data_IF_027329928321
#
_entry.id   IF_027329928321
#
_cell.length_a   1.000
_cell.length_b   1.000
_cell.length_c   1.000
_cell.angle_alpha   90.00
_cell.angle_beta   90.00
_cell.angle_gamma   90.00
#
_symmetry.space_group_name_H-M   'P 1'
#
loop_
_entity.id
_entity.type
_entity.pdbx_description
1 polymer ?
#
# COMPACT_ATOMS: atom_id res chain seq x y z
N UNK A 1 19.54 -18.27 -24.72
CA UNK A 1 20.24 -18.42 -23.51
C UNK A 1 20.03 -18.00 -23.56
N UNK A 2 19.60 -18.00 -24.04
CA UNK A 2 19.53 -17.55 -22.79
C UNK A 2 19.89 -17.19 -22.96
N UNK A 3 19.73 -17.07 -23.46
CA UNK A 3 19.90 -17.12 -23.22
C UNK A 3 19.65 -16.27 -22.84
N UNK A 4 20.19 -16.10 -23.22
CA UNK A 4 20.19 -16.42 -22.96
C UNK A 4 20.11 -15.15 -22.20
N UNK A 5 20.04 -15.48 -23.75
CA UNK A 5 20.69 -15.47 -22.35
C UNK A 5 19.94 -14.89 -21.94
N UNK A 6 20.30 -14.09 -23.15
CA UNK A 6 19.56 -14.20 -23.11
C UNK A 6 19.22 -14.24 -23.05
N UNK A 7 19.12 -13.49 -23.70
CA UNK A 7 17.91 -13.48 -23.39
C UNK A 7 16.91 -13.97 -22.59
N UNK A 8 17.41 -14.41 -22.07
CA UNK A 8 16.57 -14.99 -21.19
C UNK A 8 16.22 -14.41 -19.68
N UNK A 9 17.27 -13.21 -19.51
CA UNK A 9 17.25 -12.50 -18.49
C UNK A 9 15.83 -12.45 -17.85
N UNK A 10 15.27 -11.71 -18.89
CA UNK A 10 13.66 -10.92 -18.52
C UNK A 10 12.86 -12.11 -17.80
N UNK A 11 12.96 -13.15 -18.33
CA UNK A 11 12.56 -14.64 -17.91
C UNK A 11 13.06 -14.64 -16.55
N UNK A 12 14.38 -14.36 -16.27
CA UNK A 12 14.65 -14.80 -14.97
C UNK A 12 14.19 -14.18 -14.01
N UNK A 13 14.42 -12.60 -13.93
CA UNK A 13 13.82 -11.40 -12.98
C UNK A 13 12.47 -11.24 -13.15
N UNK A 14 11.71 -11.77 -13.69
CA UNK A 14 10.48 -11.60 -13.59
C UNK A 14 9.68 -11.84 -12.46
N UNK A 15 9.35 -11.15 -11.97
CA UNK A 15 8.63 -11.84 -10.74
C UNK A 15 7.19 -10.77 -10.75
N UNK A 16 5.99 -11.84 -10.97
CA UNK A 16 4.96 -11.69 -11.00
C UNK A 16 4.43 -10.63 -10.02
N UNK A 17 3.30 -10.25 -10.13
CA UNK A 17 2.42 -9.84 -9.66
C UNK A 17 1.58 -10.97 -8.64
N UNK A 18 1.40 -11.81 -9.20
CA UNK A 18 1.03 -12.79 -8.69
C UNK A 18 1.48 -13.53 -7.68
N UNK A 19 2.87 -13.56 -8.30
CA UNK A 19 3.67 -14.22 -7.02
C UNK A 19 3.68 -13.39 -6.36
N UNK A 20 4.20 -12.67 -6.05
CA UNK A 20 4.29 -11.30 -5.12
C UNK A 20 3.03 -11.27 -3.99
N UNK A 21 1.71 -11.45 -4.53
CA UNK A 21 0.81 -11.57 -3.52
C UNK A 21 0.54 -13.11 -2.77
N UNK A 22 1.31 -14.20 -3.81
CA UNK A 22 1.22 -15.48 -2.82
C UNK A 22 2.30 -15.91 -2.21
N UNK A 23 3.08 -14.94 -2.49
CA UNK A 23 4.47 -14.75 -1.44
C UNK A 23 4.12 -14.08 -0.18
N UNK A 24 3.48 -13.02 -0.21
CA UNK A 24 2.71 -11.89 0.80
C UNK A 24 3.90 -11.22 0.69
N UNK A 25 4.30 -10.62 0.02
CA UNK A 25 4.69 -9.59 -0.37
C UNK A 25 3.91 -8.43 -0.97
N UNK A 26 2.82 -8.53 -1.12
CA UNK A 26 1.98 -7.72 -1.72
C UNK A 26 0.75 -8.41 -0.94
N UNK A 27 -0.11 -7.76 -0.36
CA UNK A 27 -1.54 -7.75 -0.10
C UNK A 27 -2.43 -7.30 -1.18
N UNK A 28 -3.05 -7.86 -1.44
CA UNK A 28 -4.39 -7.59 -2.54
C UNK A 28 -5.95 -7.50 -1.94
N UNK A 29 -5.63 -6.08 -1.95
CA UNK A 29 -7.15 -5.19 -1.50
C UNK A 29 -8.14 -4.62 -2.58
N UNK A 30 -8.27 -5.64 -3.76
CA UNK A 30 -8.95 -5.12 -5.10
C UNK A 30 -10.40 -5.10 -4.41
N UNK A 31 -11.03 -5.85 -3.62
CA UNK A 31 -12.05 -6.29 -3.28
C UNK A 31 -12.76 -5.19 -2.86
N UNK A 32 -12.26 -4.49 -1.83
CA UNK A 32 -12.15 -3.71 -0.79
C UNK A 32 -12.27 -2.23 -1.94
N UNK A 33 -11.27 -2.06 -2.72
CA UNK A 33 -11.24 -1.07 -3.94
C UNK A 33 -12.39 -0.89 -4.51
N UNK A 34 -12.48 -1.80 -4.91
CA UNK A 34 -14.03 -1.90 -6.17
C UNK A 34 -15.10 -1.38 -5.24
N UNK A 35 -15.25 -1.99 -4.02
CA UNK A 35 -16.42 -0.77 -3.04
C UNK A 35 -16.16 0.40 -3.02
N UNK A 36 -14.93 0.69 -2.67
CA UNK A 36 -14.69 2.56 -2.86
C UNK A 36 -14.55 2.89 -3.73
N UNK A 37 -15.03 2.33 -4.93
CA UNK A 37 -15.23 2.79 -6.42
C UNK A 37 -13.57 3.01 -7.31
N UNK A 38 -12.87 2.29 -6.79
CA UNK A 38 -11.53 1.98 -7.54
C UNK A 38 -11.65 0.76 -8.74
N UNK A 39 -11.61 1.64 -9.87
CA UNK A 39 -11.82 0.53 -10.86
C UNK A 39 -10.76 -0.78 -10.67
N UNK A 40 -9.28 -0.42 -10.65
CA UNK A 40 -8.41 -0.93 -11.14
C UNK A 40 -8.06 -2.01 -9.60
N UNK A 41 -7.46 -3.00 -9.89
CA UNK A 41 -7.13 -3.55 -8.95
C UNK A 41 -5.74 -3.32 -8.33
N UNK A 42 -6.10 -3.30 -6.80
CA UNK A 42 -5.23 -2.60 -6.35
C UNK A 42 -4.55 -4.03 -5.27
N UNK A 43 -2.93 -3.36 -4.88
CA UNK A 43 -2.21 -4.21 -3.95
C UNK A 43 -1.50 -3.52 -3.07
N UNK A 44 -1.25 -3.74 -1.95
CA UNK A 44 -0.49 -2.85 -1.30
C UNK A 44 0.78 -3.27 -0.34
N UNK A 45 1.49 -3.21 0.07
CA UNK A 45 2.99 -3.62 0.34
C UNK A 45 3.02 -4.38 1.49
N UNK A 46 3.15 -5.46 1.87
CA UNK A 46 2.95 -6.19 3.67
C UNK A 46 3.26 -5.52 4.56
N UNK A 47 4.77 -4.40 4.59
CA UNK A 47 4.96 -3.65 5.11
C UNK A 47 3.81 -2.57 5.74
N UNK A 48 3.66 -1.69 4.17
CA UNK A 48 2.47 -0.73 4.69
C UNK A 48 1.22 -1.52 5.22
N UNK A 49 1.28 -2.51 4.75
CA UNK A 49 -0.39 -3.31 4.99
C UNK A 49 -0.19 -3.16 6.89
N UNK A 50 0.97 -4.30 7.27
CA UNK A 50 0.55 -4.66 8.49
C UNK A 50 1.21 -3.79 9.63
N UNK A 51 2.01 -2.88 9.03
CA UNK A 51 2.52 -2.08 10.17
C UNK A 51 1.61 -0.65 10.08
N UNK A 52 0.48 -0.38 9.16
CA UNK A 52 0.25 0.36 9.51
C UNK A 52 -1.22 0.22 9.10
N UNK A 53 -2.37 -0.62 7.89
CA UNK A 53 -3.55 -0.41 8.11
C UNK A 53 -3.78 -1.16 8.85
N UNK A 54 -3.34 -2.42 9.32
CA UNK A 54 -3.94 -3.58 9.71
C UNK A 54 -2.84 -4.25 11.39
N UNK A 55 -2.64 -3.24 12.00
CA UNK A 55 -1.49 -2.84 13.13
C UNK A 55 -2.22 -4.04 14.17
N UNK A 56 -1.64 -4.68 14.82
CA UNK A 56 -2.30 -5.68 15.94
C UNK A 56 -1.62 -5.59 17.20
N UNK A 57 -2.27 -4.71 18.33
CA UNK A 57 -3.26 -4.92 18.58
C UNK A 57 -4.02 -3.36 17.53
N UNK A 58 -5.22 -4.14 16.96
CA UNK A 58 -5.86 -2.66 16.19
C UNK A 58 -6.72 -1.91 17.42
N UNK A 59 -6.69 -0.52 17.05
CA UNK A 59 -7.14 0.24 18.01
C UNK A 59 -8.51 0.11 18.15
N UNK A 60 -8.65 0.81 19.66
CA UNK A 60 -10.30 0.48 20.19
C UNK A 60 -11.52 1.12 18.84
N UNK A 61 -12.46 0.68 18.50
CA UNK A 61 -13.42 1.55 17.76
C UNK A 61 -12.47 1.66 16.66
N UNK A 62 -11.90 0.95 16.34
CA UNK A 62 -11.75 0.91 14.75
C UNK A 62 -11.07 -0.93 14.44
N UNK A 63 -11.48 -0.56 12.89
CA UNK A 63 -11.50 -2.16 12.45
C UNK A 63 -10.79 -1.99 10.92
N UNK A 64 -10.09 -2.66 10.51
CA UNK A 64 -9.67 -2.72 8.85
C UNK A 64 -10.34 -2.38 8.31
N UNK A 65 -11.56 -2.54 7.74
CA UNK A 65 -12.79 -2.21 6.50
C UNK A 65 -12.42 -0.87 6.79
N UNK A 66 -12.76 0.02 8.02
CA UNK A 66 -12.69 1.45 8.38
C UNK A 66 -11.34 1.97 7.58
N UNK A 67 -10.17 1.84 7.93
CA UNK A 67 -8.77 1.99 7.87
C UNK A 67 -8.42 2.12 6.71
N UNK A 68 -9.25 1.07 5.62
CA UNK A 68 -9.07 0.51 4.27
C UNK A 68 -9.61 1.60 3.41
N UNK A 69 -10.97 2.02 4.09
CA UNK A 69 -11.99 3.27 3.21
C UNK A 69 -10.97 4.44 3.88
N UNK A 70 -10.60 4.92 4.93
CA UNK A 70 -9.54 5.94 5.13
C UNK A 70 -8.70 6.15 3.47
N UNK A 71 -7.65 5.08 3.75
CA UNK A 71 -6.61 4.66 2.59
C UNK A 71 -7.39 5.04 1.34
N UNK A 72 -7.96 4.61 0.80
CA UNK A 72 -9.04 4.58 -0.83
C UNK A 72 -9.47 6.02 -0.71
N UNK A 73 -9.92 6.60 0.13
CA UNK A 73 -10.25 8.14 0.16
C UNK A 73 -9.43 8.70 -0.20
N UNK A 74 -8.05 8.56 0.66
CA UNK A 74 -7.50 9.67 0.10
C UNK A 74 -6.04 9.47 -0.38
N UNK A 75 -6.17 8.24 -0.86
CA UNK A 75 -6.04 8.11 -2.80
C UNK A 75 -6.74 8.40 -3.79
N UNK A 76 -7.53 8.67 -3.42
CA UNK A 76 -8.61 8.89 -4.52
C UNK A 76 -8.74 10.15 -4.79
N UNK A 77 -8.00 11.56 -3.47
CA UNK A 77 -8.09 12.71 -3.38
C UNK A 77 -7.08 13.03 -4.39
N UNK A 78 -5.68 12.64 -3.75
CA UNK A 78 -4.55 12.72 -4.51
C UNK A 78 -4.47 12.54 -6.06
N UNK A 79 -5.66 11.10 -6.45
CA UNK A 79 -5.41 10.78 -7.41
C UNK A 79 -5.92 12.17 -8.62
N UNK A 80 -6.87 12.69 -7.91
CA UNK A 80 -7.55 13.74 -8.98
C UNK A 80 -6.67 15.10 -8.95
N UNK A 81 -5.81 15.16 -8.64
CA UNK A 81 -4.78 16.33 -8.40
C UNK A 81 -3.82 15.73 -9.17
N UNK A 82 -3.51 14.94 -9.64
CA UNK A 82 -2.21 13.88 -10.38
C UNK A 82 -2.12 13.27 -11.68
N UNK A 83 -1.36 13.78 -12.52
CA UNK A 83 -2.17 13.07 -13.72
C UNK A 83 -0.70 12.14 -13.89
N UNK A 84 0.05 11.82 -13.38
CA UNK A 84 1.12 11.00 -13.88
C UNK A 84 0.90 9.43 -13.20
N UNK A 85 1.49 8.67 -13.63
CA UNK A 85 1.53 7.20 -13.16
C UNK A 85 1.84 6.87 -11.44
N UNK A 86 2.52 8.04 -10.78
CA UNK A 86 2.89 7.75 -9.68
C UNK A 86 2.25 9.08 -8.88
N UNK A 87 2.12 9.09 -7.95
CA UNK A 87 1.66 9.81 -6.80
C UNK A 87 1.91 9.76 -5.25
N UNK A 88 1.65 10.79 -4.88
CA UNK A 88 2.05 10.59 -3.24
C UNK A 88 0.96 11.15 -2.17
N UNK A 89 1.29 10.59 -1.08
CA UNK A 89 -0.36 11.64 -0.11
C UNK A 89 -0.21 10.70 0.62
N UNK A 90 -0.73 11.65 2.27
CA UNK A 90 -0.55 11.47 3.16
C UNK A 90 -1.39 10.72 3.78
N UNK A 91 -1.52 10.13 4.87
CA UNK A 91 -2.67 9.51 5.66
C UNK A 91 -2.17 9.33 7.36
N UNK A 92 -3.59 9.58 8.19
CA UNK A 92 -3.17 9.49 9.66
C UNK A 92 -3.54 8.30 10.17
N UNK A 93 -2.64 7.52 10.96
CA UNK A 93 -3.28 6.21 11.77
C UNK A 93 -2.94 6.39 12.97
N UNK A 94 -3.95 5.91 13.61
CA UNK A 94 -4.06 5.47 15.07
C UNK A 94 -2.84 4.22 15.40
N UNK A 95 -1.79 4.22 15.69
CA UNK A 95 -0.68 3.11 16.42
C UNK A 95 -0.50 3.14 17.61
N UNK A 96 -0.21 1.94 18.07
CA UNK A 96 0.15 1.67 19.36
C UNK A 96 1.35 2.95 20.27
N UNK A 97 1.43 3.10 20.89
CA UNK A 97 2.30 4.64 21.24
C UNK A 97 3.70 3.85 21.86
N UNK A 98 3.77 2.61 21.55
CA UNK A 98 5.36 2.41 21.93
C UNK A 98 5.89 1.91 20.74
N UNK A 99 5.24 1.69 19.76
CA UNK A 99 5.28 0.76 18.18
C UNK A 99 6.19 2.03 17.49
N UNK A 100 7.30 1.94 16.80
CA UNK A 100 7.39 2.38 15.97
C UNK A 100 8.03 1.76 14.23
N UNK A 101 7.16 2.04 13.56
CA UNK A 101 7.46 1.78 12.26
C UNK A 101 7.92 2.14 11.70
N UNK A 102 8.55 2.12 10.16
CA UNK A 102 9.18 3.03 9.07
C UNK A 102 8.22 4.20 8.76
N UNK A 103 9.31 5.14 7.83
CA UNK A 103 8.24 6.58 7.82
C UNK A 103 7.14 6.70 8.08
N UNK A 104 7.02 6.83 9.40
CA UNK A 104 6.27 7.34 10.32
C UNK A 104 6.27 8.89 10.90
N UNK A 105 5.29 9.57 10.86
CA UNK A 105 5.62 10.69 11.06
C UNK A 105 4.94 11.38 12.57
N UNK A 106 5.37 11.72 13.51
CA UNK A 106 4.16 11.94 14.79
C UNK A 106 3.59 12.95 14.68
N UNK A 107 2.12 12.83 14.88
CA UNK A 107 1.22 14.18 15.30
C UNK A 107 0.96 14.09 16.64
N UNK A 108 0.79 13.47 17.17
CA UNK A 108 0.21 13.72 18.72
C UNK A 108 0.51 12.60 19.76
N UNK A 109 0.32 12.46 20.86
CA UNK A 109 -0.10 10.94 21.23
C UNK A 109 -1.43 11.46 21.92
N UNK A 110 -2.09 10.35 21.54
CA UNK A 110 -3.57 10.20 22.55
C UNK A 110 -3.55 10.13 23.88
N UNK A 111 -2.39 9.21 24.19
CA UNK A 111 -2.62 8.81 25.76
C UNK A 111 -1.43 7.68 25.92
N UNK A 112 -1.09 6.99 27.00
CA UNK A 112 -0.16 5.88 26.70
C UNK A 112 -0.08 4.80 26.21
N UNK A 113 -1.12 4.24 25.59
CA UNK A 113 -1.40 3.52 24.94
C UNK A 113 -1.48 3.57 23.11
N UNK A 114 -1.74 4.94 23.50
CA UNK A 114 -2.15 5.19 21.21
C UNK A 114 -1.58 6.58 21.52
N UNK A 115 -1.05 6.56 19.96
CA UNK A 115 -0.34 8.17 19.17
C UNK A 115 -1.18 8.14 17.84
N UNK A 116 -1.54 9.38 17.55
CA UNK A 116 -1.36 9.55 15.92
C UNK A 116 -0.38 9.70 14.90
N UNK A 117 -0.09 9.18 14.33
CA UNK A 117 1.15 9.29 13.20
C UNK A 117 0.84 9.72 11.97
N UNK A 118 1.28 10.43 11.09
CA UNK A 118 0.87 10.63 9.74
C UNK A 118 2.02 9.71 8.72
N UNK A 119 1.25 8.82 7.95
CA UNK A 119 2.64 8.43 6.97
C UNK A 119 2.42 8.88 5.41
N UNK A 120 3.66 8.83 4.66
CA UNK A 120 3.16 9.48 3.47
C UNK A 120 3.56 7.80 2.72
N UNK A 121 2.28 7.58 1.79
CA UNK A 121 2.49 6.71 0.81
C UNK A 121 3.08 7.37 -0.74
N UNK A 122 3.04 6.26 -1.25
CA UNK A 122 3.16 6.31 -3.05
C UNK A 122 2.25 4.85 -3.24
N UNK A 123 1.43 5.59 -4.56
CA UNK A 123 0.65 4.86 -5.47
C UNK A 123 1.58 4.87 -6.56
N UNK A 124 2.19 3.81 -7.27
CA UNK A 124 2.20 3.53 -8.56
C UNK A 124 0.99 2.79 -9.54
N UNK A 125 1.17 3.22 -10.77
CA UNK A 125 -0.06 2.97 -11.45
C UNK A 125 0.37 2.52 -12.74
N UNK A 126 0.23 1.42 -13.42
CA UNK A 126 1.05 1.06 -14.36
C UNK A 126 0.46 -0.79 -14.80
N UNK A 127 1.03 -1.49 -15.94
CA UNK A 127 0.42 -2.74 -16.31
C UNK A 127 0.63 -3.55 -15.22
N UNK A 128 -0.06 -4.48 -14.77
CA UNK A 128 0.03 -5.80 -14.28
C UNK A 128 0.95 -6.72 -14.69
N UNK A 129 0.29 -7.91 -14.31
CA UNK A 129 1.14 -9.11 -14.89
C UNK A 129 1.05 -9.35 -16.89
N UNK A 130 -0.28 -8.91 -16.65
CA UNK A 130 -0.70 -8.47 -18.22
C UNK A 130 -0.63 -6.68 -18.46
N UNK A 131 -1.34 -6.02 -19.65
CA UNK A 131 -0.94 -4.69 -20.07
C UNK A 131 -2.27 -4.08 -19.43
N UNK A 132 -3.22 -4.65 -18.48
CA UNK A 132 -4.16 -3.81 -17.34
C UNK A 132 -3.68 -3.22 -16.80
N UNK A 133 -4.16 -1.95 -16.39
CA UNK A 133 -3.22 -0.92 -15.56
C UNK A 133 -4.04 -1.54 -14.09
N UNK A 134 -2.76 -1.51 -13.14
CA UNK A 134 -2.93 -1.97 -11.53
C UNK A 134 -2.50 -0.63 -10.98
N UNK A 135 -2.34 -0.55 -9.73
CA UNK A 135 -2.44 0.11 -8.62
C UNK A 135 -1.88 -0.50 -7.40
N UNK A 136 0.09 0.05 -7.15
CA UNK A 136 0.74 -0.71 -6.22
C UNK A 136 0.69 0.55 -5.29
N UNK A 137 0.66 0.12 -4.34
CA UNK A 137 0.55 1.49 -3.03
C UNK A 137 1.77 0.38 -2.48
N UNK A 138 2.50 1.57 -1.44
CA UNK A 138 3.65 1.36 -0.78
C UNK A 138 4.26 2.64 0.15
N UNK A 139 5.28 2.32 1.21
CA UNK A 139 5.51 3.36 1.49
C UNK A 139 6.48 3.88 1.03
N UNK A 140 7.12 5.33 1.08
CA UNK A 140 7.83 6.08 0.26
C UNK A 140 9.26 5.89 -0.29
N UNK A 141 9.65 4.94 0.85
CA UNK A 141 11.34 4.75 0.57
C UNK A 141 10.95 3.14 0.34
N UNK A 142 10.11 2.68 -0.70
CA UNK A 142 10.22 1.15 -0.92
C UNK A 142 9.88 1.38 -2.30
N UNK A 143 10.40 0.43 -3.16
CA UNK A 143 10.72 0.22 -4.66
C UNK A 143 9.23 -1.09 -5.38
#
# INVERSE_FOLDING_TARGET
>A
MADEDPVFGDVIYSYTRKQAIEDGVLVDITEMAKEAGIKYPVAITSTAFFDYVAPDPMPPGQDLKGRLWDLFTMFKLAARKTNGPNLEFNIQFVLGAIRVGPAERPVKNMDDTWKLVEVTLQAVCGPGDDPAPVVTIMLLDED
#
